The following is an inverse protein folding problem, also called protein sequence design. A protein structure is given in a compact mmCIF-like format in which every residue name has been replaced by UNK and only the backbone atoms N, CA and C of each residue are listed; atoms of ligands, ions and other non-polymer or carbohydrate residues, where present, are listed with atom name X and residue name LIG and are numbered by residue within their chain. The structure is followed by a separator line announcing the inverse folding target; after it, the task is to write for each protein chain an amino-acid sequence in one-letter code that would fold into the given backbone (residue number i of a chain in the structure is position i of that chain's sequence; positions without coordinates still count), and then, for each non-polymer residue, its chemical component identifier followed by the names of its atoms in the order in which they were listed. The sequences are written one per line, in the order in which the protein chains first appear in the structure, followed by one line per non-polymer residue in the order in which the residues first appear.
data_IF_123115701416
#
_entry.id   IF_123115701416
#
_cell.length_a   1.000
_cell.length_b   1.000
_cell.length_c   1.000
_cell.angle_alpha   90.00
_cell.angle_beta   90.00
_cell.angle_gamma   90.00
#
_symmetry.space_group_name_H-M   'P 1'
#
loop_
_entity.id
_entity.type
_entity.pdbx_description
1 polymer ?
2 polymer ?
3 water ?
#
# COMPACT_ATOMS: atom_id res chain seq x y z
N UNK A 9 10.15 15.25 14.69
CA UNK A 9 9.43 14.18 14.01
C UNK A 9 7.96 14.54 13.79
N UNK A 10 7.31 13.89 12.83
CA UNK A 10 5.91 14.18 12.53
C UNK A 10 5.20 12.85 12.44
N UNK A 11 4.00 12.76 13.01
CA UNK A 11 3.22 11.52 12.97
C UNK A 11 1.97 11.55 12.09
N UNK A 12 1.66 10.42 11.48
CA UNK A 12 0.48 10.29 10.64
C UNK A 12 -0.18 8.95 10.94
N UNK A 13 -1.50 8.89 10.83
CA UNK A 13 -2.21 7.63 10.89
C UNK A 13 -3.66 7.68 10.48
N UNK A 14 -4.10 6.66 9.74
CA UNK A 14 -5.52 6.51 9.41
C UNK A 14 -5.83 5.05 9.72
N UNK A 15 -6.88 4.82 10.51
CA UNK A 15 -7.38 3.47 10.72
C UNK A 15 -8.76 3.20 10.16
N UNK A 16 -8.87 2.14 9.36
CA UNK A 16 -10.15 1.65 8.89
C UNK A 16 -10.55 0.46 9.75
N UNK A 17 -11.83 0.39 10.10
CA UNK A 17 -12.31 -0.57 11.08
C UNK A 17 -12.28 -2.01 10.59
N UNK A 18 -12.04 -2.22 9.29
CA UNK A 18 -11.75 -3.56 8.77
C UNK A 18 -10.68 -3.57 7.68
N UNK A 19 -10.10 -4.74 7.41
CA UNK A 19 -8.97 -4.81 6.49
C UNK A 19 -9.43 -5.31 5.13
N UNK A 20 -10.72 -5.66 5.09
CA UNK A 20 -11.41 -6.08 3.87
C UNK A 20 -12.92 -5.97 4.09
N UNK A 21 -13.67 -5.76 3.02
CA UNK A 21 -15.11 -5.76 3.11
C UNK A 21 -15.67 -6.86 2.22
N UNK A 22 -16.46 -7.77 2.79
CA UNK A 22 -17.11 -8.75 1.93
C UNK A 22 -18.51 -8.21 1.71
N UNK A 23 -18.82 -7.84 0.48
CA UNK A 23 -20.03 -7.08 0.23
C UNK A 23 -21.00 -8.00 -0.49
N UNK A 24 -22.12 -8.33 0.14
CA UNK A 24 -23.04 -9.25 -0.54
C UNK A 24 -23.65 -8.55 -1.74
N UNK A 25 -23.55 -9.18 -2.92
CA UNK A 25 -24.05 -8.58 -4.15
C UNK A 25 -25.51 -8.19 -4.01
N UNK A 26 -25.81 -6.93 -4.34
CA UNK A 26 -27.17 -6.36 -4.30
C UNK A 26 -27.67 -6.00 -2.89
N UNK A 27 -26.85 -6.22 -1.86
CA UNK A 27 -27.22 -5.78 -0.51
C UNK A 27 -27.37 -4.26 -0.53
N UNK A 28 -28.21 -3.74 0.37
CA UNK A 28 -28.36 -2.29 0.52
C UNK A 28 -27.06 -1.54 0.81
N UNK A 29 -26.22 -2.08 1.68
CA UNK A 29 -25.03 -1.37 2.10
C UNK A 29 -24.27 -2.00 3.25
N UNK A 30 -23.05 -1.51 3.50
CA UNK A 30 -22.33 -1.87 4.72
C UNK A 30 -21.76 -0.62 5.37
N UNK A 31 -21.45 -0.71 6.66
CA UNK A 31 -20.88 0.43 7.37
C UNK A 31 -19.43 0.12 7.72
N UNK A 32 -18.56 1.13 7.64
CA UNK A 32 -17.17 0.96 8.05
C UNK A 32 -16.79 2.20 8.85
N UNK A 33 -16.14 1.98 9.98
CA UNK A 33 -15.68 3.10 10.79
C UNK A 33 -14.27 3.50 10.38
N UNK A 34 -14.01 4.80 10.44
CA UNK A 34 -12.70 5.36 10.15
C UNK A 34 -12.23 6.18 11.35
N UNK A 35 -10.97 6.01 11.75
CA UNK A 35 -10.47 6.77 12.88
C UNK A 35 -9.31 7.68 12.52
N UNK A 36 -9.36 8.92 13.00
CA UNK A 36 -8.22 9.82 12.94
C UNK A 36 -7.47 9.68 14.25
N UNK A 37 -6.38 8.92 14.22
CA UNK A 37 -5.67 8.59 15.45
C UNK A 37 -4.66 9.65 15.85
N UNK A 38 -4.63 10.76 15.10
CA UNK A 38 -3.64 11.79 15.35
C UNK A 38 -4.19 12.92 16.19
N UNK A 39 -3.32 13.84 16.56
CA UNK A 39 -3.67 14.95 17.45
C UNK A 39 -4.10 16.25 16.76
N UNK A 40 -4.22 16.21 15.44
CA UNK A 40 -4.69 17.35 14.66
C UNK A 40 -5.89 16.88 13.84
N UNK A 41 -6.76 17.81 13.42
CA UNK A 41 -7.86 17.42 12.52
C UNK A 41 -7.40 17.08 11.11
N UNK A 42 -8.15 16.23 10.44
CA UNK A 42 -7.95 15.93 9.02
C UNK A 42 -9.27 15.97 8.23
N UNK A 43 -9.16 16.16 6.92
CA UNK A 43 -10.26 15.83 6.03
C UNK A 43 -10.07 14.37 5.60
N UNK A 44 -11.13 13.57 5.69
CA UNK A 44 -11.06 12.20 5.20
C UNK A 44 -11.68 12.10 3.81
N UNK A 45 -10.88 11.61 2.87
CA UNK A 45 -11.27 11.52 1.46
C UNK A 45 -11.34 10.04 1.01
N UNK A 46 -12.54 9.58 0.68
CA UNK A 46 -12.79 8.16 0.46
C UNK A 46 -13.18 7.90 -0.98
N UNK A 47 -12.65 6.82 -1.54
CA UNK A 47 -12.87 6.53 -2.95
C UNK A 47 -12.93 5.05 -3.21
N UNK A 48 -13.66 4.67 -4.25
CA UNK A 48 -13.65 3.29 -4.74
C UNK A 48 -12.95 3.19 -6.10
N UNK A 49 -12.04 2.22 -6.25
CA UNK A 49 -11.34 2.07 -7.53
C UNK A 49 -11.63 0.70 -8.12
N UNK A 50 -11.15 0.48 -9.35
CA UNK A 50 -11.29 -0.81 -10.00
C UNK A 50 -9.91 -1.43 -10.08
N UNK A 61 -20.48 1.91 -7.08
CA UNK A 61 -20.45 2.09 -5.64
C UNK A 61 -20.33 3.55 -5.24
N UNK A 62 -21.03 3.91 -4.18
CA UNK A 62 -20.86 5.22 -3.54
C UNK A 62 -20.37 5.14 -2.10
N UNK A 63 -19.59 6.13 -1.70
CA UNK A 63 -19.13 6.23 -0.33
C UNK A 63 -19.58 7.55 0.27
N UNK A 64 -20.39 7.47 1.33
CA UNK A 64 -20.98 8.68 1.88
C UNK A 64 -20.48 8.87 3.31
N UNK A 65 -19.98 10.07 3.65
CA UNK A 65 -19.66 11.19 2.76
C UNK A 65 -18.32 10.91 2.06
N UNK A 66 -18.14 11.41 0.83
CA UNK A 66 -16.86 11.23 0.13
C UNK A 66 -15.72 12.08 0.70
N UNK A 67 -16.07 13.19 1.33
CA UNK A 67 -15.10 14.02 2.02
C UNK A 67 -15.80 14.65 3.22
N UNK A 68 -15.12 14.64 4.37
CA UNK A 68 -15.66 15.24 5.58
C UNK A 68 -14.54 15.47 6.59
N UNK A 69 -14.74 16.43 7.49
CA UNK A 69 -13.74 16.75 8.51
C UNK A 69 -13.83 15.73 9.65
N UNK A 70 -12.68 15.16 10.01
CA UNK A 70 -12.63 14.26 11.15
C UNK A 70 -11.60 14.83 12.11
N UNK A 71 -12.07 15.15 13.31
CA UNK A 71 -11.25 15.82 14.31
C UNK A 71 -10.26 14.89 14.99
N UNK A 72 -9.29 15.49 15.69
CA UNK A 72 -8.24 14.74 16.37
C UNK A 72 -8.87 13.70 17.28
N UNK A 73 -8.40 12.46 17.14
CA UNK A 73 -8.80 11.35 18.01
C UNK A 73 -10.23 10.85 17.77
N UNK A 74 -10.90 11.36 16.74
CA UNK A 74 -12.31 11.03 16.58
C UNK A 74 -12.47 9.89 15.58
N UNK A 75 -13.60 9.18 15.68
CA UNK A 75 -14.00 8.18 14.72
C UNK A 75 -15.36 8.50 14.11
N UNK A 76 -15.56 8.19 12.82
CA UNK A 76 -16.89 8.31 12.23
C UNK A 76 -17.17 7.09 11.36
N UNK A 77 -18.31 7.08 10.69
CA UNK A 77 -18.70 5.95 9.85
C UNK A 77 -18.96 6.32 8.39
N UNK A 78 -18.62 5.41 7.49
CA UNK A 78 -18.89 5.58 6.07
C UNK A 78 -19.90 4.51 5.65
N UNK A 79 -20.75 4.86 4.71
CA UNK A 79 -21.63 3.89 4.06
C UNK A 79 -21.11 3.55 2.68
N UNK A 80 -21.05 2.26 2.39
CA UNK A 80 -20.65 1.77 1.07
C UNK A 80 -21.85 1.06 0.47
N UNK A 81 -22.25 1.54 -0.71
CA UNK A 81 -23.50 1.14 -1.33
C UNK A 81 -23.36 0.85 -2.82
N UNK A 82 -23.89 -0.30 -3.24
CA UNK A 82 -24.00 -0.64 -4.65
C UNK A 82 -25.06 0.19 -5.35
N UNK A 87 -22.94 -6.87 -12.46
CA UNK A 87 -21.71 -7.52 -12.03
C UNK A 87 -21.80 -8.99 -12.36
N UNK A 88 -20.64 -9.65 -12.53
CA UNK A 88 -20.73 -11.11 -12.64
C UNK A 88 -21.42 -11.81 -11.46
N UNK A 89 -22.18 -12.83 -11.79
CA UNK A 89 -23.01 -13.60 -10.86
C UNK A 89 -22.46 -14.98 -10.50
N UNK A 90 -21.37 -15.38 -11.17
CA UNK A 90 -20.67 -16.63 -10.83
C UNK A 90 -19.38 -16.54 -10.04
N UNK A 91 -18.90 -15.33 -9.83
CA UNK A 91 -17.53 -15.08 -9.37
C UNK A 91 -17.50 -13.84 -8.51
N UNK A 92 -16.52 -13.72 -7.63
CA UNK A 92 -16.34 -12.45 -6.98
C UNK A 92 -15.78 -11.42 -7.94
N UNK A 93 -15.91 -10.18 -7.49
CA UNK A 93 -15.34 -9.07 -8.19
C UNK A 93 -14.62 -8.31 -7.11
N UNK A 94 -13.67 -7.48 -7.52
CA UNK A 94 -12.83 -6.85 -6.54
C UNK A 94 -12.78 -5.36 -6.83
N UNK A 95 -12.89 -4.56 -5.79
CA UNK A 95 -12.66 -3.14 -5.91
C UNK A 95 -11.78 -2.75 -4.74
N UNK A 96 -11.36 -1.49 -4.71
CA UNK A 96 -10.55 -1.02 -3.61
C UNK A 96 -11.29 0.15 -2.98
N UNK A 97 -11.35 0.18 -1.65
CA UNK A 97 -11.79 1.37 -0.95
C UNK A 97 -10.54 2.03 -0.37
N UNK A 98 -10.31 3.29 -0.74
CA UNK A 98 -9.13 4.01 -0.26
C UNK A 98 -9.57 5.18 0.61
N UNK A 99 -8.96 5.29 1.78
CA UNK A 99 -9.33 6.32 2.75
C UNK A 99 -8.13 7.17 3.14
N UNK A 100 -8.19 8.44 2.75
CA UNK A 100 -7.07 9.37 2.86
C UNK A 100 -7.25 10.47 3.91
N UNK A 101 -6.26 10.66 4.78
CA UNK A 101 -6.32 11.74 5.75
C UNK A 101 -5.46 12.93 5.35
N UNK A 102 -6.11 14.04 4.99
CA UNK A 102 -5.40 15.24 4.57
C UNK A 102 -5.22 16.22 5.73
N UNK A 103 -3.98 16.36 6.22
CA UNK A 103 -3.70 17.24 7.36
C UNK A 103 -3.77 18.71 6.95
N UNK A 104 -3.82 19.63 7.92
CA UNK A 104 -3.75 21.07 7.60
C UNK A 104 -2.55 21.53 6.76
N UNK A 131 19.09 25.50 2.64
CA UNK A 131 17.94 24.89 1.99
C UNK A 131 17.12 24.18 3.06
N UNK A 132 16.06 24.84 3.51
CA UNK A 132 15.22 24.28 4.56
C UNK A 132 14.26 23.33 3.87
N UNK A 133 14.06 22.14 4.42
CA UNK A 133 13.15 21.22 3.76
C UNK A 133 11.93 20.93 4.62
N UNK A 134 10.77 21.01 3.99
CA UNK A 134 9.50 20.87 4.68
C UNK A 134 8.65 19.93 3.86
N UNK A 135 8.34 18.75 4.37
CA UNK A 135 7.49 17.85 3.62
C UNK A 135 6.26 17.53 4.43
N UNK A 136 5.10 17.46 3.77
CA UNK A 136 3.89 17.06 4.46
C UNK A 136 3.45 15.77 3.80
N UNK A 137 2.93 14.85 4.61
CA UNK A 137 2.43 13.59 4.09
C UNK A 137 0.92 13.45 4.29
N UNK A 138 0.35 12.49 3.58
CA UNK A 138 -1.00 12.05 3.83
C UNK A 138 -1.02 10.55 3.55
N UNK A 139 -1.66 9.81 4.43
CA UNK A 139 -1.82 8.37 4.23
C UNK A 139 -3.08 8.14 3.43
N UNK A 140 -2.99 7.21 2.49
CA UNK A 140 -4.14 6.79 1.71
C UNK A 140 -4.21 5.29 1.90
N UNK A 141 -5.09 4.92 2.83
CA UNK A 141 -5.28 3.55 3.27
C UNK A 141 -6.31 2.81 2.43
N UNK A 142 -5.84 1.81 1.69
CA UNK A 142 -6.71 1.11 0.76
C UNK A 142 -6.92 -0.32 1.21
N UNK A 143 -8.17 -0.77 1.12
CA UNK A 143 -8.51 -2.14 1.45
C UNK A 143 -9.35 -2.76 0.35
N UNK A 144 -9.33 -4.09 0.31
CA UNK A 144 -10.12 -4.82 -0.66
C UNK A 144 -11.62 -4.75 -0.38
N UNK A 145 -12.37 -4.41 -1.42
CA UNK A 145 -13.82 -4.52 -1.39
C UNK A 145 -14.19 -5.64 -2.33
N UNK A 146 -14.52 -6.78 -1.73
CA UNK A 146 -14.81 -7.98 -2.48
C UNK A 146 -16.31 -8.14 -2.61
N UNK A 147 -16.79 -8.05 -3.84
CA UNK A 147 -18.22 -8.17 -4.11
C UNK A 147 -18.53 -9.63 -4.32
N UNK A 148 -19.36 -10.19 -3.45
CA UNK A 148 -19.58 -11.63 -3.44
C UNK A 148 -21.06 -11.92 -3.59
N UNK A 149 -21.41 -12.55 -4.72
CA UNK A 149 -22.71 -13.19 -4.98
C UNK A 149 -23.15 -14.17 -3.90
N UNK A 150 -24.46 -14.27 -3.76
CA UNK A 150 -25.12 -15.09 -2.75
C UNK A 150 -25.08 -16.50 -3.29
N UNK A 151 -24.80 -16.65 -4.59
CA UNK A 151 -25.06 -17.90 -5.25
C UNK A 151 -23.80 -18.67 -4.89
N UNK A 152 -22.67 -17.98 -4.80
CA UNK A 152 -21.40 -18.62 -4.49
C UNK A 152 -21.75 -19.35 -3.18
N UNK A 153 -21.57 -20.66 -3.07
CA UNK A 153 -21.86 -21.27 -1.77
C UNK A 153 -20.72 -21.75 -0.84
N UNK A 154 -20.14 -20.81 -0.10
CA UNK A 154 -18.98 -21.09 0.73
C UNK A 154 -18.14 -19.85 1.01
N UNK A 155 -16.90 -20.05 1.47
CA UNK A 155 -15.94 -18.96 1.54
C UNK A 155 -14.58 -19.35 0.92
N UNK A 156 -13.62 -18.39 0.82
CA UNK A 156 -12.29 -18.70 0.26
C UNK A 156 -11.53 -19.86 0.90
N UNK A 157 -11.52 -19.95 2.23
CA UNK A 157 -10.76 -20.99 2.92
C UNK A 157 -11.20 -22.42 2.62
N UNK A 158 -12.45 -22.60 2.21
CA UNK A 158 -12.93 -23.91 1.80
C UNK A 158 -12.26 -24.36 0.51
N UNK A 159 -11.70 -23.42 -0.23
CA UNK A 159 -11.08 -23.73 -1.52
C UNK A 159 -9.60 -23.40 -1.55
N UNK A 160 -9.06 -23.04 -0.38
CA UNK A 160 -7.66 -22.64 -0.30
C UNK A 160 -6.76 -23.78 -0.76
N UNK A 161 -7.13 -25.01 -0.41
CA UNK A 161 -6.27 -26.15 -0.71
C UNK A 161 -6.22 -26.54 -2.20
N UNK A 162 -7.24 -26.12 -2.93
CA UNK A 162 -7.42 -26.42 -4.35
C UNK A 162 -6.46 -25.71 -5.31
N UNK A 163 -5.72 -24.72 -4.82
CA UNK A 163 -4.68 -24.11 -5.64
C UNK A 163 -3.76 -25.20 -6.15
N UNK A 164 -3.54 -25.19 -7.46
CA UNK A 164 -2.58 -26.08 -8.11
C UNK A 164 -1.47 -25.29 -8.74
N UNK A 165 -0.28 -25.89 -8.82
CA UNK A 165 0.88 -25.09 -9.21
C UNK A 165 1.57 -25.67 -10.43
N UNK A 166 2.15 -24.77 -11.23
CA UNK A 166 2.98 -25.17 -12.35
C UNK A 166 4.17 -24.24 -12.51
N UNK A 167 5.22 -24.71 -13.16
CA UNK A 167 6.25 -23.81 -13.67
C UNK A 167 6.21 -23.80 -15.19
N UNK A 168 6.23 -22.59 -15.78
CA UNK A 168 6.19 -22.45 -17.23
C UNK A 168 6.73 -21.09 -17.66
N UNK A 171 8.27 -18.82 -14.71
CA UNK A 171 7.27 -18.40 -13.72
C UNK A 171 6.61 -19.52 -12.94
N UNK A 172 6.25 -19.20 -11.71
CA UNK A 172 5.46 -20.10 -10.89
C UNK A 172 4.00 -19.67 -11.02
N UNK A 173 3.18 -20.55 -11.59
CA UNK A 173 1.83 -20.20 -11.96
C UNK A 173 0.87 -20.93 -11.03
N UNK A 174 0.02 -20.17 -10.36
CA UNK A 174 -1.00 -20.74 -9.50
C UNK A 174 -2.30 -20.81 -10.28
N UNK A 175 -3.07 -21.88 -10.05
CA UNK A 175 -4.35 -22.01 -10.71
C UNK A 175 -5.44 -22.03 -9.66
N UNK A 176 -6.49 -21.24 -9.91
CA UNK A 176 -7.59 -21.09 -8.97
C UNK A 176 -8.91 -21.49 -9.61
N UNK A 177 -9.42 -22.69 -9.29
CA UNK A 177 -10.67 -23.16 -9.86
C UNK A 177 -11.90 -22.72 -9.08
N UNK A 178 -11.69 -22.11 -7.91
CA UNK A 178 -12.80 -21.53 -7.15
C UNK A 178 -13.33 -20.24 -7.76
N UNK A 179 -14.57 -19.86 -7.39
CA UNK A 179 -15.19 -18.58 -7.72
C UNK A 179 -14.75 -17.42 -6.82
N UNK A 180 -13.78 -17.64 -5.94
CA UNK A 180 -13.36 -16.57 -5.05
C UNK A 180 -11.96 -16.12 -5.39
N UNK A 181 -11.66 -14.87 -5.04
CA UNK A 181 -10.30 -14.37 -4.98
C UNK A 181 -9.55 -15.11 -3.89
N UNK A 182 -8.34 -15.57 -4.19
CA UNK A 182 -7.55 -16.14 -3.11
C UNK A 182 -6.48 -15.15 -2.72
N UNK A 183 -6.79 -14.38 -1.66
CA UNK A 183 -5.92 -13.31 -1.22
C UNK A 183 -4.84 -13.89 -0.34
N UNK A 184 -3.82 -14.41 -0.97
CA UNK A 184 -2.73 -15.06 -0.31
C UNK A 184 -1.94 -14.06 0.53
N UNK A 185 -1.70 -14.38 1.79
CA UNK A 185 -0.93 -13.51 2.66
C UNK A 185 0.50 -13.97 2.86
N UNK A 186 0.80 -15.22 2.52
CA UNK A 186 2.17 -15.73 2.65
C UNK A 186 2.47 -16.88 1.68
N UNK A 187 3.62 -16.80 1.01
CA UNK A 187 3.89 -17.70 -0.11
C UNK A 187 5.39 -18.00 -0.22
N UNK A 188 5.72 -19.28 -0.33
CA UNK A 188 7.11 -19.70 -0.49
C UNK A 188 7.24 -20.84 -1.50
N UNK A 189 8.44 -20.99 -2.05
CA UNK A 189 8.75 -21.98 -3.07
C UNK A 189 10.22 -22.32 -2.94
N UNK A 190 10.50 -23.61 -2.73
CA UNK A 190 11.86 -24.02 -2.45
C UNK A 190 12.30 -23.45 -1.11
N UNK A 191 11.33 -23.18 -0.24
CA UNK A 191 11.64 -22.54 1.02
C UNK A 191 12.09 -21.11 0.83
N UNK A 192 11.77 -20.55 -0.35
CA UNK A 192 12.16 -19.18 -0.62
C UNK A 192 10.93 -18.25 -0.71
N UNK A 193 11.08 -17.04 -0.18
CA UNK A 193 9.96 -16.10 -0.11
C UNK A 193 9.62 -15.51 -1.48
N UNK A 194 8.33 -15.38 -1.77
CA UNK A 194 7.89 -14.82 -3.04
C UNK A 194 7.03 -13.62 -2.67
N UNK A 195 7.36 -12.44 -3.25
CA UNK A 195 6.51 -11.26 -3.09
C UNK A 195 5.13 -11.67 -3.55
N UNK A 196 4.21 -11.59 -2.61
CA UNK A 196 2.89 -12.12 -2.84
C UNK A 196 1.83 -11.28 -3.58
N UNK A 197 0.75 -11.94 -4.05
CA UNK A 197 -0.37 -11.28 -4.75
C UNK A 197 -1.66 -12.12 -4.74
N UNK A 198 -2.82 -11.52 -4.95
CA UNK A 198 -4.04 -12.33 -4.95
C UNK A 198 -4.13 -13.19 -6.21
N UNK A 199 -4.85 -14.31 -6.13
CA UNK A 199 -5.22 -15.06 -7.32
C UNK A 199 -6.70 -14.89 -7.63
N UNK A 200 -6.96 -14.32 -8.82
CA UNK A 200 -8.34 -14.05 -9.25
C UNK A 200 -9.16 -15.32 -9.47
N UNK A 201 -10.49 -15.19 -9.29
CA UNK A 201 -11.48 -16.27 -9.44
C UNK A 201 -11.42 -16.95 -10.79
N UNK A 202 -11.59 -18.27 -10.81
CA UNK A 202 -11.61 -19.04 -12.06
C UNK A 202 -10.47 -18.73 -13.01
N UNK A 203 -9.27 -18.53 -12.46
CA UNK A 203 -8.19 -17.96 -13.25
C UNK A 203 -6.82 -18.45 -12.80
N UNK A 204 -5.78 -17.73 -13.22
CA UNK A 204 -4.42 -18.03 -12.81
C UNK A 204 -3.70 -16.75 -12.45
N UNK A 205 -2.52 -16.89 -11.88
CA UNK A 205 -1.59 -15.78 -11.76
C UNK A 205 -0.17 -16.31 -11.78
N UNK A 206 0.75 -15.47 -12.25
CA UNK A 206 2.09 -15.92 -12.51
C UNK A 206 3.05 -15.10 -11.65
N UNK A 207 3.96 -15.82 -10.99
CA UNK A 207 4.91 -15.22 -10.08
C UNK A 207 6.29 -15.41 -10.66
N UNK A 208 7.15 -14.41 -10.56
CA UNK A 208 8.53 -14.63 -10.93
C UNK A 208 9.11 -15.65 -9.98
N UNK A 209 10.03 -16.49 -10.44
CA UNK A 209 10.70 -17.40 -9.52
C UNK A 209 11.85 -16.74 -8.79
N UNK A 210 12.01 -17.07 -7.49
CA UNK A 210 12.99 -16.46 -6.61
C UNK A 210 14.42 -16.92 -6.91
N UNK A 214 16.96 -23.54 -7.24
CA UNK A 214 18.05 -24.51 -7.22
C UNK A 214 17.55 -25.95 -7.32
N UNK A 215 16.30 -26.11 -7.73
CA UNK A 215 15.74 -27.43 -7.96
C UNK A 215 14.71 -27.88 -6.96
N UNK A 216 14.49 -27.11 -5.90
CA UNK A 216 13.48 -27.46 -4.90
C UNK A 216 12.08 -27.15 -5.42
N UNK A 217 11.10 -27.94 -5.01
CA UNK A 217 9.79 -27.91 -5.65
C UNK A 217 8.59 -27.78 -4.71
N UNK A 218 8.83 -27.40 -3.46
CA UNK A 218 7.74 -27.28 -2.50
C UNK A 218 7.13 -25.89 -2.34
N UNK A 219 5.82 -25.80 -2.54
CA UNK A 219 5.16 -24.51 -2.48
C UNK A 219 4.33 -24.56 -1.22
N UNK A 220 4.38 -23.49 -0.45
CA UNK A 220 3.56 -23.39 0.72
C UNK A 220 2.87 -22.04 0.68
N UNK A 221 1.61 -22.00 1.11
CA UNK A 221 0.89 -20.74 1.07
C UNK A 221 -0.18 -20.67 2.15
N UNK A 222 -0.42 -19.45 2.63
CA UNK A 222 -1.57 -19.18 3.46
C UNK A 222 -2.35 -18.08 2.75
N UNK A 223 -3.65 -18.28 2.58
CA UNK A 223 -4.55 -17.19 2.22
C UNK A 223 -4.91 -16.32 3.42
N UNK A 224 -5.42 -15.13 3.15
CA UNK A 224 -5.92 -14.26 4.20
C UNK A 224 -7.42 -14.47 4.18
N UNK A 225 -7.98 -14.77 5.35
CA UNK A 225 -9.41 -15.06 5.43
C UNK A 225 -10.30 -13.83 5.48
N UNK A 226 -11.61 -14.05 5.63
CA UNK A 226 -12.57 -12.97 5.51
C UNK A 226 -12.49 -12.01 6.69
N UNK A 227 -11.97 -12.48 7.82
CA UNK A 227 -11.81 -11.60 8.98
C UNK A 227 -10.43 -10.93 8.98
N UNK A 228 -9.66 -11.16 7.92
CA UNK A 228 -8.37 -10.52 7.76
C UNK A 228 -7.29 -11.28 8.52
N UNK A 229 -7.64 -12.48 8.98
CA UNK A 229 -6.71 -13.37 9.65
C UNK A 229 -5.97 -14.27 8.69
N UNK A 230 -4.82 -14.77 9.12
CA UNK A 230 -4.10 -15.78 8.33
C UNK A 230 -4.76 -17.14 8.47
N UNK A 231 -4.92 -17.79 7.33
CA UNK A 231 -5.57 -19.10 7.26
C UNK A 231 -4.50 -20.18 7.42
N UNK A 232 -4.91 -21.44 7.40
CA UNK A 232 -3.99 -22.56 7.62
C UNK A 232 -2.92 -22.68 6.54
N UNK A 233 -1.76 -23.23 6.90
CA UNK A 233 -0.68 -23.46 5.94
C UNK A 233 -1.01 -24.67 5.09
N UNK A 234 -1.03 -24.49 3.78
CA UNK A 234 -1.01 -25.63 2.86
C UNK A 234 0.33 -25.77 2.17
N UNK A 235 0.63 -27.00 1.75
CA UNK A 235 1.92 -27.38 1.21
C UNK A 235 1.72 -28.39 0.10
N UNK A 236 2.33 -28.14 -1.06
CA UNK A 236 2.35 -29.15 -2.12
C UNK A 236 3.65 -29.21 -2.91
N UNK A 237 4.02 -30.44 -3.27
CA UNK A 237 5.06 -30.70 -4.25
C UNK A 237 4.61 -30.24 -5.63
N UNK A 238 5.55 -29.78 -6.46
CA UNK A 238 5.20 -29.38 -7.82
C UNK A 238 5.89 -30.27 -8.85
N UNK A 239 5.25 -30.92 -9.65
N UNK B 15 -10.18 -7.80 12.54
CA UNK B 15 -8.91 -7.09 12.53
C UNK B 15 -9.06 -5.78 11.77
N UNK B 16 -8.71 -4.65 12.41
CA UNK B 16 -8.65 -3.34 11.75
C UNK B 16 -7.49 -3.24 10.76
N UNK B 17 -7.57 -2.32 9.81
CA UNK B 17 -6.41 -2.07 8.96
C UNK B 17 -5.86 -0.70 9.37
N UNK B 18 -4.83 -0.71 10.21
CA UNK B 18 -4.18 0.53 10.64
C UNK B 18 -2.89 0.76 9.87
N UNK B 19 -2.70 2.00 9.42
CA UNK B 19 -1.44 2.37 8.81
C UNK B 19 -0.98 3.66 9.46
N UNK B 20 0.32 3.68 9.78
CA UNK B 20 0.97 4.86 10.34
C UNK B 20 2.18 5.24 9.52
N UNK B 21 2.55 6.51 9.58
CA UNK B 21 3.80 6.97 9.03
C UNK B 21 4.44 7.92 10.03
N UNK B 22 5.74 7.80 10.20
CA UNK B 22 6.49 8.77 10.96
C UNK B 22 7.65 9.33 10.16
N UNK B 23 7.81 10.65 10.19
CA UNK B 23 8.83 11.30 9.39
C UNK B 23 9.77 11.88 10.42
N UNK B 24 11.01 11.42 10.40
CA UNK B 24 12.07 12.03 11.19
C UNK B 24 12.99 12.83 10.28
N UNK B 25 13.07 14.13 10.55
CA UNK B 25 13.91 15.02 9.74
C UNK B 25 15.40 14.68 9.81
N UNK B 26 16.08 14.92 8.70
CA UNK B 26 17.50 14.66 8.56
C UNK B 26 18.28 15.92 8.87
N UNK B 27 19.57 15.91 8.54
CA UNK B 27 20.43 17.05 8.82
C UNK B 27 20.08 18.21 7.88
N UNK B 28 20.43 19.45 8.27
CA UNK B 28 20.26 20.59 7.38
C UNK B 28 20.97 20.38 6.05
N UNK B 29 20.41 20.92 4.98
CA UNK B 29 21.06 20.82 3.67
C UNK B 29 21.66 22.19 3.41
N UNK B 30 22.91 22.21 2.96
CA UNK B 30 23.56 23.45 2.59
C UNK B 30 24.01 23.42 1.13
N UNK B 31 23.70 24.49 0.42
CA UNK B 31 24.18 24.69 -0.94
C UNK B 31 25.68 24.91 -0.90
N UNK B 36 25.30 23.91 -6.12
CA UNK B 36 24.70 22.57 -6.08
C UNK B 36 24.60 22.07 -4.65
N UNK B 37 23.58 21.28 -4.36
CA UNK B 37 23.59 20.41 -3.18
C UNK B 37 24.22 19.05 -3.43
N UNK B 38 24.75 18.46 -2.36
CA UNK B 38 25.37 17.13 -2.42
C UNK B 38 24.33 16.09 -2.81
N UNK B 39 24.78 15.02 -3.44
CA UNK B 39 23.90 13.89 -3.73
C UNK B 39 23.98 12.85 -2.62
N UNK B 40 22.98 11.96 -2.60
CA UNK B 40 22.83 10.92 -1.58
C UNK B 40 22.65 11.45 -0.14
N UNK B 41 22.31 12.73 0.00
CA UNK B 41 22.06 13.30 1.32
C UNK B 41 20.83 12.69 1.97
N UNK B 42 20.91 12.35 3.24
CA UNK B 42 19.73 11.86 3.96
C UNK B 42 18.87 13.06 4.31
N UNK B 43 17.83 13.28 3.51
CA UNK B 43 16.85 14.34 3.81
C UNK B 43 16.03 14.03 5.05
N UNK B 44 15.61 12.77 5.19
CA UNK B 44 14.89 12.33 6.38
C UNK B 44 14.48 10.87 6.29
N UNK B 45 13.87 10.37 7.37
CA UNK B 45 13.59 8.95 7.47
C UNK B 45 12.12 8.68 7.74
N UNK B 46 11.53 7.78 6.96
CA UNK B 46 10.12 7.43 7.07
C UNK B 46 9.94 6.04 7.65
N UNK B 47 9.12 5.91 8.68
CA UNK B 47 8.75 4.59 9.16
C UNK B 47 7.28 4.34 8.87
N UNK B 48 7.02 3.37 8.00
CA UNK B 48 5.67 2.94 7.70
C UNK B 48 5.36 1.73 8.57
N UNK B 49 4.18 1.72 9.18
CA UNK B 49 3.83 0.67 10.12
C UNK B 49 2.38 0.27 10.01
N UNK B 50 2.00 -0.81 10.68
CA UNK B 50 0.60 -1.16 10.83
C UNK B 50 0.09 -2.16 9.82
N UNK B 51 0.71 -2.21 8.65
CA UNK B 51 0.29 -3.09 7.58
C UNK B 51 0.35 -4.58 7.96
N UNK B 52 -0.43 -5.39 7.28
CA UNK B 52 -0.48 -6.83 7.53
C UNK B 52 0.68 -7.53 6.83
N UNK B 56 4.01 -6.08 0.47
CA UNK B 56 5.12 -5.99 -0.48
C UNK B 56 5.44 -4.52 -0.80
N UNK B 57 6.65 -4.28 -1.26
CA UNK B 57 7.08 -2.95 -1.67
C UNK B 57 6.25 -2.34 -2.80
N UNK B 58 5.71 -3.18 -3.66
CA UNK B 58 4.86 -2.71 -4.75
C UNK B 58 3.45 -2.32 -4.29
N UNK B 59 3.12 -2.69 -3.05
CA UNK B 59 1.83 -2.33 -2.47
C UNK B 59 1.85 -0.92 -1.88
N UNK B 60 2.99 -0.25 -1.97
CA UNK B 60 3.16 1.06 -1.36
C UNK B 60 3.57 2.01 -2.47
N UNK B 61 2.88 3.14 -2.58
CA UNK B 61 3.17 4.10 -3.63
C UNK B 61 3.21 5.54 -3.10
N UNK B 62 4.37 6.17 -3.22
CA UNK B 62 4.54 7.55 -2.79
C UNK B 62 4.36 8.45 -4.00
N UNK B 63 3.39 9.36 -3.94
CA UNK B 63 3.11 10.23 -5.07
C UNK B 63 3.17 11.71 -4.70
N UNK B 64 3.45 12.54 -5.70
CA UNK B 64 3.45 13.99 -5.55
C UNK B 64 2.93 14.72 -6.81
N UNK B 65 2.75 16.04 -6.69
CA UNK B 65 2.16 16.83 -7.76
C UNK B 65 3.04 16.85 -9.02
N UNK B 66 4.35 16.93 -8.84
CA UNK B 66 5.30 16.87 -9.95
C UNK B 66 5.11 15.59 -10.77
N UNK B 67 4.83 14.48 -10.08
CA UNK B 67 4.58 13.21 -10.74
C UNK B 67 5.72 12.59 -11.52
N UNK B 68 6.95 12.97 -11.21
CA UNK B 68 8.12 12.40 -11.88
C UNK B 68 8.29 10.95 -11.43
N UNK B 69 8.25 10.01 -12.38
CA UNK B 69 8.45 8.59 -12.03
C UNK B 69 9.75 8.31 -11.29
N UNK B 70 9.64 7.60 -10.15
CA UNK B 70 10.78 7.18 -9.32
C UNK B 70 11.29 8.22 -8.31
N UNK B 71 10.89 9.48 -8.47
CA UNK B 71 11.38 10.52 -7.58
C UNK B 71 10.30 11.42 -6.98
N UNK B 72 10.60 11.96 -5.81
CA UNK B 72 9.76 12.97 -5.17
C UNK B 72 10.47 14.31 -5.35
N UNK B 73 9.73 15.31 -5.82
CA UNK B 73 10.32 16.59 -6.21
C UNK B 73 10.00 17.68 -5.20
N UNK B 74 11.02 18.45 -4.82
CA UNK B 74 10.84 19.52 -3.85
C UNK B 74 11.04 20.86 -4.55
N UNK B 75 10.10 21.77 -4.29
CA UNK B 75 10.07 23.05 -5.00
C UNK B 75 10.15 24.24 -4.04
N UNK B 76 10.92 25.24 -4.44
CA UNK B 76 11.09 26.46 -3.65
C UNK B 76 9.80 27.27 -3.59
N UNK B 77 9.70 28.11 -2.57
CA UNK B 77 8.50 28.87 -2.25
C UNK B 77 8.68 30.35 -2.54
N UNK B 78 9.72 30.67 -3.29
CA UNK B 78 9.98 32.06 -3.66
C UNK B 78 9.49 32.38 -5.07
N UNK B 79 8.70 31.48 -5.65
CA UNK B 79 8.22 31.69 -7.01
C UNK B 79 9.24 31.59 -8.13
N UNK B 80 10.45 31.17 -7.81
CA UNK B 80 11.46 30.94 -8.85
C UNK B 80 11.53 29.52 -9.39
N UNK B 81 10.73 28.62 -8.81
CA UNK B 81 10.57 27.24 -9.26
C UNK B 81 11.91 26.50 -9.28
N UNK B 82 12.77 26.77 -8.30
CA UNK B 82 13.96 25.97 -8.08
C UNK B 82 13.53 24.60 -7.62
N UNK B 83 14.02 23.55 -8.26
CA UNK B 83 13.69 22.19 -7.86
C UNK B 83 14.89 21.27 -7.62
N UNK B 84 14.70 20.29 -6.75
CA UNK B 84 15.59 19.15 -6.67
C UNK B 84 14.76 17.88 -6.49
N UNK B 85 15.33 16.73 -6.85
CA UNK B 85 14.66 15.46 -6.65
C UNK B 85 15.28 14.62 -5.55
N UNK B 86 14.49 13.66 -5.08
CA UNK B 86 14.91 12.73 -4.02
C UNK B 86 14.43 11.34 -4.39
N UNK B 87 15.10 10.32 -3.85
CA UNK B 87 14.59 8.96 -3.97
C UNK B 87 14.15 8.44 -2.61
N UNK B 88 13.37 7.36 -2.65
CA UNK B 88 12.91 6.70 -1.43
C UNK B 88 13.36 5.25 -1.51
N UNK B 89 14.20 4.85 -0.57
CA UNK B 89 14.83 3.52 -0.62
C UNK B 89 14.95 2.89 0.76
N UNK B 90 15.16 1.59 0.78
CA UNK B 90 15.23 0.85 2.02
C UNK B 90 15.99 -0.45 1.88
N UNK B 91 16.08 -1.18 2.98
CA UNK B 91 16.80 -2.44 3.02
C UNK B 91 15.91 -3.57 3.49
N UNK B 92 16.08 -4.72 2.85
CA UNK B 92 15.33 -5.92 3.20
C UNK B 92 16.12 -6.78 4.18
N UNK B 93 15.60 -7.96 4.51
CA UNK B 93 16.19 -8.77 5.57
C UNK B 93 17.62 -9.19 5.26
N UNK B 95 19.72 -7.78 2.92
CA UNK B 95 20.43 -6.50 2.89
C UNK B 95 20.52 -6.04 1.43
N UNK B 96 19.55 -6.46 0.63
CA UNK B 96 19.34 -5.89 -0.70
C UNK B 96 18.62 -4.56 -0.62
N UNK B 97 19.07 -3.64 -1.46
CA UNK B 97 18.35 -2.40 -1.70
C UNK B 97 16.98 -2.68 -2.28
N UNK B 98 15.97 -2.06 -1.67
CA UNK B 98 14.60 -2.12 -2.13
C UNK B 98 13.99 -0.71 -2.11
N UNK B 99 12.84 -0.58 -2.75
CA UNK B 99 12.16 0.71 -2.80
C UNK B 99 10.68 0.45 -3.02
N UNK B 100 9.83 1.32 -2.45
CA UNK B 100 8.40 1.35 -2.78
C UNK B 100 8.21 1.95 -4.17
N UNK B 101 7.01 1.87 -4.73
CA UNK B 101 6.74 2.67 -5.91
C UNK B 101 6.81 4.14 -5.51
N UNK B 102 7.40 4.95 -6.38
CA UNK B 102 7.33 6.39 -6.24
C UNK B 102 6.82 6.93 -7.57
N UNK B 103 5.70 7.62 -7.52
CA UNK B 103 4.91 7.91 -8.72
C UNK B 103 4.78 6.72 -9.68
N UNK B 104 4.51 5.54 -9.11
CA UNK B 104 4.16 4.39 -9.92
C UNK B 104 5.27 3.46 -10.34
N UNK B 105 6.52 3.80 -10.07
CA UNK B 105 7.62 2.94 -10.50
C UNK B 105 8.68 2.78 -9.41
N UNK B 106 9.37 1.64 -9.43
CA UNK B 106 10.46 1.34 -8.51
C UNK B 106 11.79 1.84 -9.07
N UNK B 107 12.61 2.45 -8.23
CA UNK B 107 13.94 2.85 -8.66
C UNK B 107 14.97 1.72 -8.56
N UNK B 108 14.93 0.91 -7.51
CA UNK B 108 15.95 -0.14 -7.39
C UNK B 108 15.34 -1.37 -6.73
N UNK B 109 15.87 -2.54 -7.04
CA UNK B 109 15.40 -3.78 -6.45
C UNK B 109 14.22 -4.47 -7.09
N UNK B 110 14.01 -5.72 -6.69
CA UNK B 110 12.82 -6.48 -7.07
C UNK B 110 11.73 -6.20 -6.04
N UNK B 111 10.49 -6.58 -6.36
CA UNK B 111 9.42 -6.58 -5.38
C UNK B 111 9.88 -7.48 -4.23
N UNK B 112 9.63 -7.06 -2.99
CA UNK B 112 9.99 -7.82 -1.80
C UNK B 112 8.88 -7.66 -0.77
N UNK B 113 8.74 -8.63 0.14
CA UNK B 113 7.89 -8.46 1.30
C UNK B 113 8.52 -7.49 2.30
N UNK B 114 7.71 -6.54 2.77
CA UNK B 114 8.15 -5.60 3.80
C UNK B 114 8.45 -6.30 5.12
N UNK B 115 9.35 -5.71 5.91
CA UNK B 115 9.67 -6.25 7.23
C UNK B 115 8.41 -6.30 8.09
N UNK B 116 8.29 -7.33 8.92
CA UNK B 116 7.16 -7.46 9.82
C UNK B 116 7.04 -6.26 10.76
N UNK B 117 5.82 -5.77 10.92
CA UNK B 117 5.51 -4.71 11.85
C UNK B 117 5.71 -3.32 11.27
N UNK B 118 6.94 -3.01 10.87
CA UNK B 118 7.23 -1.73 10.25
C UNK B 118 8.40 -1.81 9.27
N UNK B 119 8.48 -0.84 8.37
CA UNK B 119 9.58 -0.77 7.43
C UNK B 119 10.11 0.66 7.36
N UNK B 120 11.42 0.84 7.51
CA UNK B 120 12.02 2.15 7.31
C UNK B 120 12.39 2.41 5.86
N UNK B 121 12.11 3.62 5.39
CA UNK B 121 12.56 4.09 4.09
C UNK B 121 13.32 5.38 4.29
N UNK B 122 14.38 5.56 3.53
CA UNK B 122 15.24 6.73 3.64
C UNK B 122 14.98 7.65 2.47
N UNK B 123 14.72 8.93 2.76
CA UNK B 123 14.53 9.89 1.68
C UNK B 123 15.88 10.52 1.43
N UNK B 124 16.40 10.26 0.23
CA UNK B 124 17.76 10.66 -0.11
C UNK B 124 17.85 11.55 -1.34
N UNK B 125 18.67 12.58 -1.24
CA UNK B 125 18.84 13.55 -2.32
C UNK B 125 19.41 12.93 -3.58
N UNK B 126 18.98 13.48 -4.71
CA UNK B 126 19.60 13.18 -5.99
C UNK B 126 20.36 14.44 -6.38
N UNK B 127 19.64 15.45 -6.87
CA UNK B 127 20.28 16.55 -7.55
C UNK B 127 19.26 17.51 -8.11
N UNK B 128 19.75 18.55 -8.77
CA UNK B 128 18.88 19.52 -9.41
C UNK B 128 19.21 19.42 -10.89
N UNK B 129 18.22 19.10 -11.71
CA UNK B 129 18.37 19.17 -13.16
C UNK B 129 18.76 20.57 -13.64
N UNK B 130 18.16 21.59 -13.05
CA UNK B 130 18.50 22.97 -13.37
C UNK B 130 19.70 23.58 -12.66
N UNK B 131 20.00 23.08 -11.46
CA UNK B 131 21.10 23.59 -10.66
C UNK B 131 20.68 24.92 -10.07
N UNK B 132 21.62 25.86 -9.94
CA UNK B 132 21.35 27.22 -9.49
C UNK B 132 20.27 27.24 -8.43
N UNK B 133 20.47 26.52 -7.34
CA UNK B 133 19.55 26.69 -6.23
C UNK B 133 19.86 27.94 -5.41
N UNK B 134 18.84 28.38 -4.68
CA UNK B 134 18.97 29.46 -3.70
C UNK B 134 18.55 29.03 -2.31
N UNK B 135 19.14 29.67 -1.30
CA UNK B 135 18.77 29.44 0.08
C UNK B 135 17.28 29.69 0.24
N UNK B 136 16.63 28.90 1.08
CA UNK B 136 15.28 29.19 1.50
C UNK B 136 14.51 27.91 1.76
N UNK B 137 13.19 27.99 1.72
CA UNK B 137 12.36 26.82 2.01
C UNK B 137 11.87 26.13 0.75
N UNK B 138 11.96 24.81 0.77
CA UNK B 138 11.59 23.98 -0.37
C UNK B 138 10.59 23.00 0.21
N UNK B 139 9.55 22.67 -0.53
CA UNK B 139 8.50 21.82 0.02
C UNK B 139 8.03 20.77 -0.96
N UNK B 140 7.39 19.74 -0.41
CA UNK B 140 6.66 18.77 -1.19
C UNK B 140 5.50 18.21 -0.37
N UNK B 141 4.43 17.86 -1.05
CA UNK B 141 3.29 17.20 -0.42
C UNK B 141 3.10 15.81 -0.99
N UNK B 142 3.17 14.81 -0.11
CA UNK B 142 3.39 13.45 -0.55
C UNK B 142 2.25 12.59 -0.06
N UNK B 143 1.60 11.89 -0.97
CA UNK B 143 0.58 10.93 -0.58
C UNK B 143 1.20 9.54 -0.54
N UNK B 144 0.89 8.79 0.50
CA UNK B 144 1.42 7.44 0.63
C UNK B 144 0.24 6.48 0.55
N UNK B 145 0.15 5.75 -0.55
CA UNK B 145 -0.99 4.87 -0.73
C UNK B 145 -0.51 3.47 -0.38
N UNK B 146 -1.25 2.78 0.47
CA UNK B 146 -0.94 1.39 0.75
C UNK B 146 -2.11 0.48 0.37
N UNK B 147 -1.79 -0.54 -0.41
CA UNK B 147 -2.81 -1.49 -0.86
C UNK B 147 -2.62 -2.73 -0.01
N UNK B 148 -3.43 -2.85 1.04
CA UNK B 148 -3.30 -3.95 1.99
C UNK B 148 -3.65 -5.29 1.35
#
# INVERSE_FOLDING_TARGET
AQPDIKFASKEYGVTIGESRIIYPLDAAGVMVSVKNTQDYPVLIQSRIYDENKEKESEDPFVVTPPLFRLDAKQQNSLRIAQAGGVFPRDKESLKWLCVKGIPPKDEDIWVDDATNKQKFNPDKDKDTNDVGVFVQFAINNCIKLLVRPNELKGTPIQFAENLSWKVDGGKLIAENPSPFYMNIGELTFGGKSIPSHYIPPKSTWAFDLPKGLAGARNVSWRIINDQGGLDRLYSKNVTL
ADLTASTTATATLVEPARITLTYKEGAPITIMDNGNIDTELLVGTLTLGGYKTGTTSTSVNFTDAAGDPMYLTFTSQDGNNHQFTTKVIGKDSRDFDISPKVNGENLVGDDVVLATGSQDFFVRSIGSKGGKLAAGKYTDAVTVTVSNQ
#
